data_IF_634723365735
#
_entry.id   IF_634723365735
#
_cell.length_a   1.000
_cell.length_b   1.000
_cell.length_c   1.000
_cell.angle_alpha   90.00
_cell.angle_beta   90.00
_cell.angle_gamma   90.00
#
_symmetry.space_group_name_H-M   'P 1'
#
loop_
_entity.id
_entity.type
_entity.pdbx_description
1 polymer ?
#
# COMPACT_ATOMS: atom_id res chain seq x y z
N UNK A 1 4.02 -38.64 -8.17
CA UNK A 1 3.71 -37.70 -6.66
C UNK A 1 5.22 -37.10 -6.25
N UNK A 2 5.45 -35.73 -7.14
CA UNK A 2 6.62 -35.25 -6.19
C UNK A 2 6.13 -33.79 -5.54
N UNK A 3 6.84 -33.63 -4.98
CA UNK A 3 6.07 -32.85 -3.81
C UNK A 3 6.77 -31.38 -4.07
N UNK A 4 5.96 -30.37 -4.44
CA UNK A 4 5.95 -29.02 -5.19
C UNK A 4 7.14 -28.17 -3.67
N UNK A 5 7.93 -27.83 -3.61
CA UNK A 5 8.68 -27.06 -2.76
C UNK A 5 8.18 -25.92 -3.16
N UNK A 6 7.17 -25.09 -2.28
CA UNK A 6 7.26 -23.92 -1.99
C UNK A 6 8.07 -23.54 -1.50
N UNK A 7 9.43 -22.99 -2.26
CA UNK A 7 10.24 -22.22 -1.71
C UNK A 7 9.99 -21.13 -2.31
N UNK A 8 10.09 -20.15 -0.34
CA UNK A 8 9.75 -18.90 -1.30
C UNK A 8 10.64 -18.41 -2.03
N UNK A 9 10.54 -17.66 -3.28
CA UNK A 9 11.84 -16.99 -4.18
C UNK A 9 12.19 -15.80 -3.38
N UNK A 10 13.46 -16.35 -3.51
CA UNK A 10 14.54 -15.48 -2.76
C UNK A 10 14.50 -14.53 -4.17
N UNK A 11 13.26 -13.51 -4.54
CA UNK A 11 13.07 -12.31 -5.30
C UNK A 11 13.73 -11.51 -4.10
N UNK A 12 15.61 -11.43 -4.50
CA UNK A 12 15.71 -9.66 -3.92
C UNK A 12 15.09 -8.60 -4.19
N UNK A 13 14.41 -8.61 -2.89
CA UNK A 13 13.01 -7.42 -2.48
C UNK A 13 13.63 -6.42 -2.78
N UNK A 14 12.81 -5.51 -3.90
CA UNK A 14 12.48 -4.53 -4.98
C UNK A 14 13.18 -3.13 -4.02
N UNK A 15 13.50 -2.24 -4.68
CA UNK A 15 14.00 -1.16 -3.79
C UNK A 15 12.84 -0.25 -3.13
N UNK A 16 11.50 -0.88 -4.34
CA UNK A 16 9.96 0.19 -3.62
C UNK A 16 9.63 -0.85 -2.59
N UNK A 17 9.98 -2.59 -2.40
CA UNK A 17 9.48 -3.16 -1.38
C UNK A 17 10.33 -2.72 -0.26
N UNK A 18 11.74 -2.49 -0.27
CA UNK A 18 11.90 -2.52 0.93
C UNK A 18 11.68 -0.88 1.52
N UNK A 19 11.51 0.00 0.23
CA UNK A 19 11.19 1.74 0.83
C UNK A 19 9.82 1.16 2.01
N UNK A 20 8.86 0.76 1.43
CA UNK A 20 7.56 0.46 1.56
C UNK A 20 7.82 0.10 3.12
N UNK A 21 8.59 -1.09 3.08
CA UNK A 21 9.02 -1.92 4.40
C UNK A 21 9.08 -1.02 5.96
N UNK A 22 10.43 -0.13 5.48
CA UNK A 22 10.90 1.15 6.25
C UNK A 22 9.78 1.62 6.43
N UNK A 23 9.14 2.86 6.17
CA UNK A 23 7.75 3.49 5.66
C UNK A 23 7.06 2.85 7.09
N UNK A 24 6.68 1.13 6.60
CA UNK A 24 5.63 0.36 7.60
C UNK A 24 6.28 0.47 8.84
N UNK A 25 7.60 0.55 8.70
CA UNK A 25 8.18 -0.24 10.49
C UNK A 25 8.03 1.41 10.86
N UNK A 26 9.03 2.39 10.33
CA UNK A 26 8.25 4.07 10.70
C UNK A 26 7.29 4.58 11.35
N UNK A 27 6.01 3.97 10.65
CA UNK A 27 4.50 3.82 11.20
C UNK A 27 4.29 3.30 12.59
N UNK A 28 5.21 2.24 13.05
CA UNK A 28 5.12 1.22 14.19
C UNK A 28 4.11 0.00 13.99
N UNK A 29 4.07 -0.02 12.78
CA UNK A 29 3.38 -1.70 11.29
C UNK A 29 2.35 -1.09 11.28
N UNK A 30 1.76 0.56 11.37
CA UNK A 30 0.75 1.08 11.10
C UNK A 30 0.77 1.52 9.33
N UNK A 31 -0.05 0.64 8.83
CA UNK A 31 0.31 1.07 7.00
C UNK A 31 -0.13 2.17 6.64
N UNK A 32 -1.70 2.21 7.20
CA UNK A 32 -2.37 3.73 6.81
C UNK A 32 -1.34 5.35 7.19
N UNK A 33 -0.61 5.22 8.39
CA UNK A 33 -0.02 5.94 8.44
C UNK A 33 1.25 5.97 7.62
N UNK A 34 1.99 5.23 7.11
CA UNK A 34 2.71 4.79 6.47
C UNK A 34 2.87 5.51 5.14
N UNK A 35 1.36 5.14 4.24
CA UNK A 35 0.88 5.84 3.62
C UNK A 35 0.61 7.50 3.35
N UNK A 36 0.39 7.79 4.61
CA UNK A 36 -0.21 9.41 4.59
C UNK A 36 0.58 9.92 4.61
N UNK A 37 2.33 9.91 4.92
CA UNK A 37 3.40 10.90 4.52
C UNK A 37 3.74 11.03 3.19
N UNK A 38 3.93 9.68 1.74
CA UNK A 38 4.16 10.33 0.86
C UNK A 38 2.93 10.65 0.09
N UNK A 39 1.73 10.42 0.80
CA UNK A 39 0.69 11.04 -0.02
C UNK A 39 0.39 12.78 0.66
N UNK A 40 1.35 13.24 1.58
CA UNK A 40 1.05 14.86 2.03
C UNK A 40 1.86 15.57 1.47
N UNK A 41 2.91 15.04 0.61
CA UNK A 41 4.11 15.13 -0.17
C UNK A 41 3.98 15.33 -1.62
N UNK A 42 2.31 14.16 -2.06
CA UNK A 42 2.22 13.84 -3.46
C UNK A 42 0.83 14.66 -3.86
N UNK A 43 0.79 16.09 -3.70
CA UNK A 43 -0.75 16.78 -4.64
C UNK A 43 -1.66 16.09 -5.68
N UNK A 44 -0.69 15.01 -6.77
CA UNK A 44 -1.48 14.51 -7.69
C UNK A 44 -2.19 13.20 -6.73
N UNK A 45 -1.67 12.58 -5.88
CA UNK A 45 -1.73 11.02 -5.47
C UNK A 45 -2.87 11.61 -4.25
N UNK A 46 -2.71 12.81 -3.25
CA UNK A 46 -3.76 13.04 -2.76
C UNK A 46 -5.26 13.44 -3.43
N UNK A 47 -5.42 14.22 -4.51
CA UNK A 47 -6.22 14.33 -5.86
C UNK A 47 -6.69 13.02 -6.17
N UNK A 48 -6.45 11.61 -6.61
CA UNK A 48 -6.45 10.64 -7.17
C UNK A 48 -7.07 9.75 -6.04
N UNK A 49 -7.09 9.70 -4.68
CA UNK A 49 -7.12 9.13 -3.54
C UNK A 49 -8.44 10.32 -2.93
N UNK A 50 -8.72 11.08 -2.88
CA UNK A 50 -9.81 11.97 -2.87
C UNK A 50 -11.31 11.58 -3.67
N UNK A 51 -10.73 11.43 -4.82
CA UNK A 51 -11.75 10.75 -5.87
C UNK A 51 -12.35 9.77 -5.66
N UNK A 52 -11.34 8.82 -5.36
CA UNK A 52 -11.55 7.36 -5.29
C UNK A 52 -12.16 7.10 -4.26
N UNK A 53 -12.27 7.53 -3.01
CA UNK A 53 -13.13 7.85 -1.11
C UNK A 53 -14.04 8.39 -1.87
N UNK A 54 -14.48 9.39 -2.78
CA UNK A 54 -16.00 9.94 -3.02
C UNK A 54 -17.02 9.05 -4.32
N UNK A 55 -15.99 8.18 -4.85
CA UNK A 55 -16.69 6.84 -5.64
C UNK A 55 -17.08 5.70 -4.84
N UNK A 56 -16.18 5.49 -3.93
CA UNK A 56 -16.43 4.50 -2.72
C UNK A 56 -17.69 5.32 -2.03
N UNK A 57 -17.59 6.21 -1.39
CA UNK A 57 -18.79 6.80 -0.91
C UNK A 57 -19.92 6.67 -1.40
N UNK A 58 -19.88 7.17 -2.92
CA UNK A 58 -21.14 7.13 -3.56
C UNK A 58 -21.51 5.97 -3.84
N UNK A 59 -20.71 4.76 -3.85
CA UNK A 59 -20.97 3.46 -4.06
C UNK A 59 -21.55 2.88 -2.71
N UNK A 60 -21.09 3.32 -2.08
CA UNK A 60 -22.08 2.98 -0.23
C UNK A 60 -23.46 3.69 -0.45
N UNK A 61 -23.58 4.77 -0.62
CA UNK A 61 -25.00 5.28 -0.14
C UNK A 61 -25.83 4.67 -0.94
N UNK A 62 -25.71 3.57 -2.06
CA UNK A 62 -26.69 2.98 -2.60
C UNK A 62 -26.94 1.92 -1.88
N UNK A 63 -26.81 1.51 -0.97
CA UNK A 63 -27.66 0.42 -0.09
C UNK A 63 -28.37 0.44 0.66
#
# INVERSE_FOLDING_TARGET
MGKRRDAPADEAMSELEFAARAAITAAGGDTVVALLSPLAKNPELKRKLALSLAEISNGFSRG
#
